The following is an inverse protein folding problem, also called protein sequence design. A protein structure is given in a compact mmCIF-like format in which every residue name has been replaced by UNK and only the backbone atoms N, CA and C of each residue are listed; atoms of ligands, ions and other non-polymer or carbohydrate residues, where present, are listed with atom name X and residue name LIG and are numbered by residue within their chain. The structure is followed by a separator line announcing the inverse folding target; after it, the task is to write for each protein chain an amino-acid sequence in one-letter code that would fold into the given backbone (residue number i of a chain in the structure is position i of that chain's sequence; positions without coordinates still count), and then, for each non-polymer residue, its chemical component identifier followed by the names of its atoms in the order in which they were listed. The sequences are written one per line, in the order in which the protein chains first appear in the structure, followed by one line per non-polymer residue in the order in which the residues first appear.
data_IF_045045400392
#
_entry.id   IF_045045400392
#
_cell.length_a   1.000
_cell.length_b   1.000
_cell.length_c   1.000
_cell.angle_alpha   90.00
_cell.angle_beta   90.00
_cell.angle_gamma   90.00
#
_symmetry.space_group_name_H-M   'P 1'
#
loop_
_entity.id
_entity.type
_entity.pdbx_description
1 polymer ?
#
# COMPACT_ATOMS: atom_id res chain seq x y z
N UNK A 1 -18.45 -31.21 38.99
CA UNK A 1 -19.24 -31.32 39.82
C UNK A 1 -18.95 -29.66 40.05
N UNK A 2 -19.64 -29.19 40.01
CA UNK A 2 -21.86 -28.64 40.15
C UNK A 2 -21.22 -28.32 41.84
N UNK A 3 -21.97 -27.43 42.58
CA UNK A 3 -22.90 -26.99 43.66
C UNK A 3 -22.47 -26.05 44.45
N UNK A 4 -22.71 -24.17 43.78
CA UNK A 4 -24.44 -24.00 44.48
C UNK A 4 -24.11 -23.42 45.94
N UNK A 5 -24.54 -22.30 46.20
CA UNK A 5 -24.59 -20.84 47.25
C UNK A 5 -26.41 -21.84 47.51
N UNK A 6 -27.34 -21.27 48.57
CA UNK A 6 -27.13 -20.00 49.15
C UNK A 6 -27.49 -19.90 50.66
N UNK A 7 -28.29 -19.23 51.53
CA UNK A 7 -28.85 -18.05 51.52
C UNK A 7 -28.94 -16.90 52.71
N UNK A 8 -29.19 -15.67 53.02
CA UNK A 8 -29.75 -14.88 53.25
C UNK A 8 -29.90 -14.69 55.40
N UNK A 9 -30.30 -13.83 55.68
CA UNK A 9 -31.21 -13.11 56.22
C UNK A 9 -30.92 -12.05 57.26
N UNK A 10 -31.33 -10.61 57.38
CA UNK A 10 -31.81 -9.82 58.19
C UNK A 10 -31.01 -10.09 59.74
N UNK A 11 -31.14 -8.95 60.62
CA UNK A 11 -31.56 -7.77 61.28
C UNK A 11 -30.74 -6.34 61.87
N UNK A 12 -31.86 -5.32 62.11
CA UNK A 12 -31.13 -4.08 62.90
C UNK A 12 -30.82 -4.05 64.04
N UNK A 13 -31.15 -2.72 64.90
CA UNK A 13 -31.17 -1.60 64.72
C UNK A 13 -29.77 -0.46 65.52
N UNK A 14 -29.75 0.63 65.43
CA UNK A 14 -30.03 1.97 66.40
C UNK A 14 -29.14 3.49 66.21
N UNK A 15 -29.36 3.60 65.51
CA UNK A 15 -29.36 5.72 66.64
C UNK A 15 -30.00 6.88 65.91
N UNK A 16 -31.60 7.01 66.07
CA UNK A 16 -32.27 8.22 65.83
C UNK A 16 -31.14 9.76 66.44
N UNK A 17 -30.85 10.55 65.27
CA UNK A 17 -30.69 11.72 65.57
C UNK A 17 -31.45 12.69 64.38
N UNK A 18 -32.81 13.46 65.21
CA UNK A 18 -33.63 14.61 64.39
C UNK A 18 -33.02 15.93 64.16
N UNK A 19 -33.18 16.43 63.65
CA UNK A 19 -33.00 17.97 63.04
C UNK A 19 -34.28 18.14 61.81
N UNK A 20 -34.75 19.29 61.71
CA UNK A 20 -36.27 19.77 61.50
C UNK A 20 -36.34 19.79 59.78
N UNK A 21 -37.20 19.71 59.58
CA UNK A 21 -37.75 19.80 58.18
C UNK A 21 -38.48 20.68 57.76
N UNK A 22 -37.42 21.65 57.36
CA UNK A 22 -37.71 23.08 56.48
C UNK A 22 -38.00 22.73 55.21
N UNK A 23 -39.15 23.26 54.69
CA UNK A 23 -39.93 22.74 53.54
C UNK A 23 -39.60 23.98 52.50
N UNK A 24 -38.31 23.86 51.52
CA UNK A 24 -37.95 24.51 51.06
C UNK A 24 -38.95 24.56 49.57
N UNK A 25 -39.95 25.01 49.06
CA UNK A 25 -40.47 24.87 48.01
C UNK A 25 -39.26 25.75 47.04
N UNK A 26 -38.30 24.78 46.32
CA UNK A 26 -37.50 25.23 45.16
C UNK A 26 -38.82 25.13 43.92
N UNK A 27 -39.14 26.30 43.55
CA UNK A 27 -39.52 26.60 42.38
C UNK A 27 -38.48 25.95 41.32
N UNK A 28 -38.83 25.04 40.41
CA UNK A 28 -37.70 24.83 39.42
C UNK A 28 -38.19 25.51 38.41
N UNK A 29 -37.09 26.48 38.14
CA UNK A 29 -36.30 27.51 37.18
C UNK A 29 -35.88 25.98 36.00
N UNK A 30 -36.64 25.70 34.90
CA UNK A 30 -36.39 25.04 34.03
C UNK A 30 -35.97 25.98 32.80
N UNK A 31 -34.59 25.76 32.79
CA UNK A 31 -33.65 26.64 32.12
C UNK A 31 -34.31 25.13 30.79
N UNK A 32 -35.01 25.55 30.06
CA UNK A 32 -35.33 25.73 28.51
C UNK A 32 -33.84 25.62 27.68
N UNK A 33 -33.06 24.16 27.45
CA UNK A 33 -32.27 24.79 26.64
C UNK A 33 -32.90 25.43 25.23
N UNK A 34 -32.26 26.69 24.83
CA UNK A 34 -32.72 26.98 23.76
C UNK A 34 -32.81 25.85 22.57
N UNK A 35 -33.95 25.94 22.16
CA UNK A 35 -34.11 24.98 21.24
C UNK A 35 -32.70 24.35 20.13
N UNK A 36 -32.41 23.12 20.38
CA UNK A 36 -31.27 22.80 19.81
C UNK A 36 -32.54 23.00 17.82
N UNK A 37 -32.27 23.71 17.09
CA UNK A 37 -33.21 24.00 15.84
C UNK A 37 -31.86 22.90 14.94
N UNK A 38 -33.19 21.69 14.62
CA UNK A 38 -32.89 20.76 13.67
C UNK A 38 -31.91 21.13 12.79
N UNK A 39 -30.45 20.85 12.53
CA UNK A 39 -29.95 21.52 11.77
C UNK A 39 -30.29 20.88 10.06
N UNK A 40 -30.87 21.63 9.52
CA UNK A 40 -32.02 21.44 8.23
C UNK A 40 -30.74 21.45 7.02
N UNK A 41 -30.50 20.23 6.61
CA UNK A 41 -28.90 19.95 5.43
C UNK A 41 -30.40 20.34 4.33
N UNK A 42 -29.38 20.56 2.92
CA UNK A 42 -30.14 21.07 1.88
C UNK A 42 -29.18 20.14 0.88
N UNK A 43 -29.71 19.64 -0.04
CA UNK A 43 -28.58 19.23 -1.41
C UNK A 43 -27.37 20.24 -1.74
N UNK A 44 -26.67 19.59 -1.62
CA UNK A 44 -25.54 20.76 -2.37
C UNK A 44 -25.44 20.18 -4.14
N UNK A 45 -25.63 20.79 -4.92
CA UNK A 45 -25.66 20.48 -6.39
C UNK A 45 -23.67 20.37 -6.33
N UNK A 46 -23.51 19.26 -6.97
CA UNK A 46 -21.69 18.84 -7.19
C UNK A 46 -21.78 18.45 -8.67
N UNK A 47 -20.94 18.90 -9.54
CA UNK A 47 -20.58 18.35 -11.26
C UNK A 47 -19.22 17.83 -10.98
N UNK A 48 -18.82 16.80 -11.32
CA UNK A 48 -17.27 16.51 -11.14
C UNK A 48 -16.57 15.33 -11.65
N UNK A 49 -15.68 15.36 -12.56
CA UNK A 49 -15.17 14.33 -13.40
C UNK A 49 -13.59 13.68 -13.15
N UNK A 50 -13.41 12.85 -12.92
CA UNK A 50 -12.25 11.87 -13.25
C UNK A 50 -11.55 11.56 -14.18
N UNK A 51 -10.78 11.96 -14.89
CA UNK A 51 -10.89 12.28 -16.15
C UNK A 51 -8.63 12.02 -16.33
N UNK A 52 -7.85 12.08 -15.10
CA UNK A 52 -6.67 11.90 -14.93
C UNK A 52 -6.24 10.44 -14.11
N UNK A 53 -5.06 10.37 -14.45
CA UNK A 53 -4.99 8.93 -13.27
C UNK A 53 -4.81 9.59 -12.03
N UNK A 54 -5.39 8.87 -10.78
CA UNK A 54 -5.35 8.90 -9.91
C UNK A 54 -3.88 8.50 -9.11
N UNK A 55 -3.78 9.79 -7.40
CA UNK A 55 -2.32 9.04 -7.02
C UNK A 55 -2.64 7.83 -6.32
N UNK A 56 -1.36 7.11 -6.20
CA UNK A 56 -0.97 5.87 -6.02
C UNK A 56 -1.53 4.63 -6.60
N UNK A 57 -2.41 4.96 -7.56
CA UNK A 57 -2.71 3.96 -9.02
C UNK A 57 -2.05 4.28 -10.28
N UNK A 58 -2.27 2.79 -10.61
CA UNK A 58 -2.03 3.11 -12.27
C UNK A 58 -0.65 2.64 -13.19
N UNK A 59 -0.35 3.04 -14.81
CA UNK A 59 0.92 2.54 -14.77
C UNK A 59 1.72 3.05 -14.13
N UNK A 60 3.23 2.49 -13.88
CA UNK A 60 4.54 2.74 -14.05
C UNK A 60 5.81 2.83 -14.72
N UNK A 61 5.79 3.77 -15.35
CA UNK A 61 7.51 3.87 -15.54
C UNK A 61 8.73 4.16 -15.10
N UNK A 62 9.89 3.88 -15.21
CA UNK A 62 11.06 4.04 -13.93
C UNK A 62 11.37 5.41 -14.21
N UNK A 63 12.18 5.44 -13.31
CA UNK A 63 12.61 7.09 -12.57
C UNK A 63 13.46 6.94 -13.48
N UNK A 64 14.18 6.49 -14.46
CA UNK A 64 15.04 7.69 -15.40
C UNK A 64 14.74 7.05 -16.86
N UNK A 65 13.42 6.68 -16.98
CA UNK A 65 12.27 6.56 -18.29
C UNK A 65 11.89 8.17 -18.47
N UNK A 66 12.77 8.50 -19.71
CA UNK A 66 12.20 10.04 -20.37
C UNK A 66 10.96 10.05 -20.32
N UNK A 67 10.33 9.08 -20.90
CA UNK A 67 8.49 9.88 -20.80
C UNK A 67 8.10 9.79 -19.83
N UNK A 68 8.82 9.76 -18.21
CA UNK A 68 7.86 9.85 -16.66
C UNK A 68 7.60 11.39 -16.98
N UNK A 69 8.36 12.51 -17.81
CA UNK A 69 8.36 13.82 -18.01
C UNK A 69 6.61 13.77 -18.68
N UNK A 70 6.28 13.27 -19.28
CA UNK A 70 5.50 13.38 -20.06
C UNK A 70 4.21 12.43 -20.13
N UNK A 71 4.69 11.41 -19.98
CA UNK A 71 3.25 10.19 -19.78
C UNK A 71 2.21 10.57 -18.77
N UNK A 72 0.89 10.01 -19.17
CA UNK A 72 0.21 10.54 -17.62
C UNK A 72 0.23 9.10 -16.70
N UNK A 73 0.61 9.17 -15.82
CA UNK A 73 1.03 8.40 -15.02
C UNK A 73 1.08 9.40 -13.91
N UNK A 74 1.36 8.18 -12.13
CA UNK A 74 1.62 8.63 -11.12
C UNK A 74 2.22 8.61 -10.28
N UNK A 75 2.98 7.31 -10.82
CA UNK A 75 4.12 6.41 -10.16
C UNK A 75 5.09 6.03 -11.16
N UNK A 76 6.43 6.00 -10.46
CA UNK A 76 7.60 6.00 -10.75
C UNK A 76 8.38 4.96 -10.08
N UNK A 77 9.04 4.05 -11.28
CA UNK A 77 10.04 2.77 -10.36
C UNK A 77 11.45 2.91 -10.13
N UNK A 78 11.79 2.34 -8.74
CA UNK A 78 13.47 2.16 -8.70
C UNK A 78 13.60 1.16 -8.09
N UNK A 79 15.17 0.25 -8.17
CA UNK A 79 15.48 -0.58 -7.99
C UNK A 79 16.73 -0.11 -6.83
N UNK A 80 16.84 -0.14 -5.54
CA UNK A 80 18.45 0.20 -4.77
C UNK A 80 18.81 -1.04 -4.66
N UNK A 81 19.92 -0.81 -4.15
CA UNK A 81 21.08 -1.95 -3.46
C UNK A 81 21.03 -1.39 -2.07
N UNK A 82 21.43 -2.31 -1.09
CA UNK A 82 21.53 -1.53 0.18
C UNK A 82 23.21 -0.85 0.31
N UNK A 83 23.98 -1.75 -0.57
CA UNK A 83 25.09 -1.13 -0.35
C UNK A 83 25.35 0.47 -1.36
N UNK A 84 24.53 0.98 -1.74
CA UNK A 84 25.17 2.28 -2.23
C UNK A 84 23.87 3.34 -1.26
N UNK A 85 23.38 2.72 -0.23
CA UNK A 85 23.08 3.69 1.08
C UNK A 85 24.25 3.14 1.98
N UNK A 86 24.66 2.28 1.91
CA UNK A 86 25.83 1.71 2.89
C UNK A 86 27.03 1.75 2.71
N UNK A 87 28.54 2.46 3.17
CA UNK A 87 29.32 2.93 3.05
C UNK A 87 30.29 1.34 3.25
N UNK A 88 31.65 1.61 2.82
CA UNK A 88 32.23 0.46 3.61
C UNK A 88 32.85 0.69 4.94
N UNK A 89 32.42 1.26 5.18
CA UNK A 89 32.41 1.62 7.08
C UNK A 89 31.42 1.76 7.52
N UNK A 90 30.38 1.16 6.77
CA UNK A 90 28.92 1.00 7.87
C UNK A 90 28.14 2.13 8.01
N UNK A 91 28.51 3.10 7.34
CA UNK A 91 27.84 4.37 7.49
C UNK A 91 26.76 4.57 6.75
N UNK A 92 25.43 5.08 6.96
CA UNK A 92 23.95 5.08 6.10
C UNK A 92 24.38 6.34 5.25
N UNK A 93 24.67 6.93 3.92
CA UNK A 93 24.34 7.99 3.19
C UNK A 93 23.30 7.24 2.68
N UNK A 94 21.58 8.32 2.69
CA UNK A 94 21.18 8.43 2.08
C UNK A 94 20.66 8.99 0.87
N UNK A 95 21.18 9.72 0.83
CA UNK A 95 21.47 10.87 -0.28
C UNK A 95 21.15 10.57 -1.94
N UNK A 96 21.36 9.04 -2.26
CA UNK A 96 21.00 7.67 -3.86
C UNK A 96 19.53 8.15 -3.18
N UNK A 97 18.81 7.58 -2.32
CA UNK A 97 17.07 7.87 -2.59
C UNK A 97 16.45 9.37 -2.49
N UNK A 98 17.07 9.88 -1.89
CA UNK A 98 16.68 11.40 -1.44
C UNK A 98 16.58 11.92 -3.23
N UNK A 99 17.62 11.85 -3.48
CA UNK A 99 17.99 12.52 -5.11
C UNK A 99 16.72 12.12 -5.79
N UNK A 100 16.62 10.30 -5.84
CA UNK A 100 15.44 10.01 -6.63
C UNK A 100 14.12 10.55 -6.26
N UNK A 101 13.33 10.37 -5.02
CA UNK A 101 12.31 11.43 -4.08
C UNK A 101 12.26 12.30 -4.43
N UNK A 102 13.38 13.33 -4.74
CA UNK A 102 13.02 14.86 -5.15
C UNK A 102 12.35 14.71 -6.40
N UNK A 103 13.60 14.21 -7.14
CA UNK A 103 13.49 14.44 -8.80
C UNK A 103 11.89 13.51 -9.42
N UNK A 104 11.16 12.82 -8.13
CA UNK A 104 10.30 11.77 -8.71
C UNK A 104 8.84 13.01 -8.21
N UNK A 105 9.13 13.46 -6.84
CA UNK A 105 8.09 14.47 -6.63
C UNK A 105 8.06 15.70 -7.31
N UNK A 106 9.55 16.12 -8.09
CA UNK A 106 8.88 17.21 -8.78
C UNK A 106 8.91 17.26 -10.22
N UNK A 107 8.39 16.17 -10.75
CA UNK A 107 7.23 15.10 -11.50
C UNK A 107 5.66 14.99 -11.15
N UNK A 108 5.61 15.31 -9.72
CA UNK A 108 4.37 15.19 -9.41
C UNK A 108 4.15 13.78 -9.05
N UNK A 109 4.84 12.68 -9.09
CA UNK A 109 5.00 11.18 -9.24
C UNK A 109 5.04 10.65 -7.88
N UNK A 110 4.91 9.45 -6.89
CA UNK A 110 5.53 8.93 -5.85
C UNK A 110 5.93 7.82 -6.16
N UNK A 111 6.91 7.27 -5.57
CA UNK A 111 7.72 6.14 -5.87
C UNK A 111 7.58 4.84 -5.42
N UNK A 112 7.29 3.94 -6.33
CA UNK A 112 7.54 2.30 -6.07
C UNK A 112 9.20 1.84 -6.39
N UNK A 113 9.46 1.44 -4.74
CA UNK A 113 10.71 1.55 -4.13
C UNK A 113 11.28 -0.32 -4.29
N UNK A 114 12.06 -0.33 -4.92
CA UNK A 114 12.29 -1.95 -4.45
C UNK A 114 13.68 -2.64 -4.33
N UNK A 115 14.15 -2.67 -3.05
CA UNK A 115 15.65 -2.84 -2.30
C UNK A 115 15.69 -4.62 -2.74
N UNK A 116 17.14 -4.36 -3.32
CA UNK A 116 17.46 -5.65 -3.62
C UNK A 116 18.84 -5.86 -3.17
N UNK A 117 19.14 -7.67 -2.59
CA UNK A 117 20.52 -8.08 -2.31
C UNK A 117 21.66 -9.30 -3.84
N UNK A 118 20.73 -9.29 -4.68
CA UNK A 118 21.07 -10.12 -5.58
C UNK A 118 20.48 -9.64 -7.18
N UNK A 119 21.07 -9.16 -8.02
CA UNK A 119 20.78 -8.69 -9.23
C UNK A 119 21.54 -9.35 -10.57
N UNK A 120 20.79 -9.99 -11.44
CA UNK A 120 21.63 -10.45 -12.75
C UNK A 120 22.11 -9.59 -13.11
N UNK A 121 24.14 -10.13 -13.23
CA UNK A 121 25.02 -9.95 -14.03
C UNK A 121 25.37 -8.85 -13.15
N UNK A 122 25.50 -8.69 -12.01
CA UNK A 122 26.49 -7.66 -10.77
C UNK A 122 26.67 -8.44 -9.70
N UNK A 123 27.61 -7.66 -9.21
CA UNK A 123 28.15 -7.97 -7.54
C UNK A 123 26.49 -7.50 -6.84
N UNK A 124 26.95 -8.74 -5.49
CA UNK A 124 26.09 -8.58 -4.27
C UNK A 124 25.68 -7.06 -3.98
N UNK A 125 24.67 -6.97 -3.72
CA UNK A 125 23.85 -5.32 -3.23
C UNK A 125 24.27 -5.32 -2.14
N UNK A 126 24.69 -6.51 -1.12
CA UNK A 126 25.35 -6.28 0.14
C UNK A 126 26.53 -5.09 0.56
N UNK A 127 26.68 -4.39 1.35
CA UNK A 127 27.47 -3.21 1.48
C UNK A 127 29.07 -3.56 1.92
N UNK A 128 30.07 -3.49 1.69
CA UNK A 128 31.32 -3.70 1.87
C UNK A 128 31.25 -4.47 3.20
N UNK A 129 31.02 -3.21 4.22
CA UNK A 129 30.83 -3.53 5.91
C UNK A 129 30.52 -4.66 6.08
N UNK A 130 30.03 -5.54 5.22
CA UNK A 130 29.53 -6.77 5.34
C UNK A 130 30.06 -7.95 4.77
N UNK A 131 30.43 -7.73 3.17
CA UNK A 131 30.85 -8.67 2.69
C UNK A 131 32.68 -8.46 2.65
N UNK A 132 33.29 -7.86 3.55
CA UNK A 132 34.65 -8.03 3.93
C UNK A 132 35.01 -8.42 5.27
N UNK A 133 33.72 -9.09 6.10
CA UNK A 133 33.69 -9.31 7.53
C UNK A 133 35.07 -11.17 7.24
N UNK A 134 35.69 -11.49 8.40
CA UNK A 134 36.14 -12.52 8.21
C UNK A 134 35.12 -13.74 8.15
N UNK A 135 35.19 -14.72 7.48
CA UNK A 135 34.34 -16.11 7.09
C UNK A 135 33.28 -15.52 6.00
N UNK A 136 32.93 -14.23 5.82
CA UNK A 136 32.04 -14.09 4.68
C UNK A 136 32.59 -14.87 3.36
N UNK A 137 31.34 -15.61 2.76
CA UNK A 137 31.79 -16.82 1.84
C UNK A 137 30.78 -16.28 0.14
N UNK A 138 31.30 -15.12 -0.44
CA UNK A 138 30.38 -15.03 -2.09
C UNK A 138 30.44 -16.10 -2.42
N UNK A 139 29.30 -16.52 -3.00
CA UNK A 139 28.81 -17.69 -4.10
C UNK A 139 28.96 -16.39 -5.28
N UNK A 140 29.48 -17.79 -6.44
CA UNK A 140 29.73 -16.92 -8.24
C UNK A 140 28.91 -17.72 -8.65
N UNK A 141 28.01 -17.45 -9.61
CA UNK A 141 27.45 -18.33 -10.52
C UNK A 141 26.68 -17.76 -11.45
N UNK A 142 25.90 -18.08 -12.29
CA UNK A 142 25.25 -17.24 -13.85
C UNK A 142 24.00 -17.62 -13.59
N UNK A 143 23.67 -16.60 -13.89
CA UNK A 143 21.98 -16.22 -13.85
C UNK A 143 21.31 -15.67 -15.51
N UNK A 144 20.64 -16.09 -16.35
CA UNK A 144 20.20 -15.39 -17.18
C UNK A 144 21.49 -15.48 -18.15
N UNK A 145 22.58 -16.14 -18.22
CA UNK A 145 23.74 -16.03 -19.02
C UNK A 145 24.45 -15.33 -18.72
N UNK A 146 24.89 -14.17 -17.35
CA UNK A 146 25.42 -13.48 -16.90
C UNK A 146 25.83 -13.27 -15.61
N UNK A 147 27.45 -13.70 -15.06
CA UNK A 147 28.25 -13.62 -13.97
C UNK A 147 27.24 -13.00 -13.20
N UNK A 148 27.21 -13.28 -11.67
CA UNK A 148 26.19 -13.07 -10.48
C UNK A 148 26.52 -13.31 -9.42
N UNK A 149 26.84 -12.65 -8.37
CA UNK A 149 27.06 -12.96 -7.17
C UNK A 149 25.51 -12.65 -6.14
N UNK A 150 25.94 -13.86 -5.22
CA UNK A 150 24.73 -14.04 -4.18
C UNK A 150 25.41 -13.99 -2.94
N UNK A 151 24.52 -13.02 -1.92
CA UNK A 151 24.90 -12.98 -0.60
C UNK A 151 25.28 -14.33 0.09
N UNK A 152 26.12 -14.19 1.21
CA UNK A 152 26.39 -15.24 2.07
C UNK A 152 24.69 -15.04 3.18
N UNK A 153 23.59 -15.50 3.05
CA UNK A 153 23.12 -15.54 3.86
C UNK A 153 23.42 -16.75 5.55
N UNK A 154 24.64 -17.13 5.44
CA UNK A 154 25.17 -18.09 6.49
C UNK A 154 25.87 -16.58 7.83
N UNK A 155 26.57 -16.09 7.00
CA UNK A 155 26.78 -15.38 8.09
C UNK A 155 25.75 -14.31 8.58
N UNK A 156 25.99 -14.38 10.33
CA UNK A 156 24.88 -13.82 11.24
C UNK A 156 24.32 -12.17 10.98
N UNK A 157 25.90 -11.49 10.45
CA UNK A 157 26.19 -10.19 10.48
C UNK A 157 25.35 -9.30 9.34
N UNK A 158 25.21 -10.41 8.59
CA UNK A 158 24.10 -10.22 7.10
C UNK A 158 22.85 -9.80 7.63
N UNK A 159 22.13 -11.01 8.57
CA UNK A 159 20.95 -11.52 8.68
C UNK A 159 20.68 -9.89 9.82
N UNK A 160 21.62 -9.81 10.37
CA UNK A 160 21.36 -8.37 11.54
C UNK A 160 21.31 -7.05 10.91
N UNK A 161 22.62 -7.09 9.83
CA UNK A 161 22.36 -5.81 8.57
C UNK A 161 20.97 -5.58 8.54
N UNK A 162 20.48 -6.55 7.75
CA UNK A 162 18.87 -6.57 7.19
C UNK A 162 17.96 -6.17 7.98
N UNK A 163 17.99 -6.55 9.50
CA UNK A 163 16.81 -5.89 10.05
C UNK A 163 17.31 -4.61 10.87
N UNK A 164 18.40 -4.29 10.95
CA UNK A 164 18.70 -3.03 11.40
C UNK A 164 18.72 -1.98 9.92
N UNK A 165 18.96 -2.17 8.85
CA UNK A 165 18.93 -1.67 7.69
C UNK A 165 16.78 -0.97 7.33
N UNK A 166 16.06 -2.03 7.44
CA UNK A 166 14.43 -1.74 8.13
C UNK A 166 14.50 -0.76 9.18
N UNK A 167 15.16 -0.71 10.33
CA UNK A 167 15.10 0.04 11.55
C UNK A 167 14.79 1.43 10.82
N UNK A 168 16.38 1.36 10.29
CA UNK A 168 16.79 2.86 9.85
C UNK A 168 16.29 3.69 9.01
N UNK A 169 15.82 2.70 7.47
CA UNK A 169 14.78 3.07 6.68
C UNK A 169 13.62 3.48 7.25
N UNK A 170 12.62 2.97 7.92
CA UNK A 170 11.46 3.09 8.83
C UNK A 170 11.48 4.51 9.59
N UNK A 171 12.50 4.72 10.43
CA UNK A 171 12.56 5.88 11.33
C UNK A 171 12.47 6.85 10.34
N UNK A 172 13.41 7.04 9.07
CA UNK A 172 13.02 7.74 8.42
C UNK A 172 12.67 8.19 7.49
N UNK A 173 11.75 7.14 6.72
CA UNK A 173 10.58 7.40 5.29
C UNK A 173 9.39 6.35 5.52
N UNK A 174 8.95 5.82 6.61
CA UNK A 174 7.86 5.40 6.87
C UNK A 174 6.72 5.71 6.88
N UNK A 175 6.71 7.47 6.94
CA UNK A 175 5.58 8.77 7.15
C UNK A 175 6.04 9.27 5.84
N UNK A 176 6.97 8.95 4.54
CA UNK A 176 7.42 10.21 3.60
C UNK A 176 6.06 10.12 2.08
N UNK A 177 5.90 10.83 2.04
CA UNK A 177 4.69 11.09 1.18
C UNK A 177 5.22 10.44 -0.43
N UNK A 178 6.74 10.80 -0.50
CA UNK A 178 7.43 10.83 -1.83
C UNK A 178 7.27 8.91 -2.57
N UNK A 179 6.75 8.31 -1.07
CA UNK A 179 6.87 6.41 -1.50
C UNK A 179 5.78 6.37 -1.12
N UNK A 180 4.90 5.52 -2.81
CA UNK A 180 3.61 5.18 -2.86
C UNK A 180 4.08 3.45 -1.89
N UNK A 181 4.90 2.84 -2.37
CA UNK A 181 4.67 1.92 -2.04
C UNK A 181 6.34 0.96 -2.49
N UNK A 182 6.37 0.05 -1.27
CA UNK A 182 7.60 -0.77 -1.14
C UNK A 182 7.84 -2.21 -1.55
N UNK A 183 8.57 -2.39 -2.41
CA UNK A 183 8.62 -3.84 -2.76
C UNK A 183 9.84 -4.59 -1.91
N UNK A 184 9.89 -5.51 -1.52
CA UNK A 184 10.90 -6.09 -0.58
C UNK A 184 10.77 -7.84 -0.91
N UNK A 185 11.69 -8.55 -0.63
CA UNK A 185 12.30 -9.74 -0.50
C UNK A 185 13.37 -10.30 -0.98
N UNK A 186 13.64 -11.39 -1.79
CA UNK A 186 14.99 -11.93 -0.90
C UNK A 186 15.24 -12.53 -2.73
N UNK A 187 16.53 -12.78 -3.05
CA UNK A 187 17.39 -13.72 -4.48
C UNK A 187 17.07 -12.57 -5.35
N UNK A 188 17.23 -12.88 -6.45
CA UNK A 188 17.26 -11.97 -7.98
C UNK A 188 16.14 -10.91 -7.90
N UNK A 189 16.18 -9.69 -8.03
CA UNK A 189 15.16 -9.03 -7.90
C UNK A 189 14.46 -8.81 -6.84
N UNK A 190 14.73 -9.39 -5.58
CA UNK A 190 14.04 -9.70 -4.68
C UNK A 190 12.86 -10.40 -4.64
N UNK A 191 12.58 -11.10 -5.77
CA UNK A 191 11.43 -11.74 -6.08
C UNK A 191 11.17 -13.17 -5.22
N UNK A 192 12.06 -13.79 -4.56
CA UNK A 192 12.14 -15.36 -3.80
C UNK A 192 12.27 -16.07 -4.78
N UNK A 193 13.54 -16.06 -6.03
CA UNK A 193 14.08 -17.10 -6.56
C UNK A 193 15.19 -16.84 -7.44
N UNK A 194 16.05 -17.72 -7.75
CA UNK A 194 17.66 -17.08 -7.82
C UNK A 194 17.87 -17.99 -9.61
N UNK A 195 16.50 -18.45 -9.51
CA UNK A 195 16.28 -18.89 -11.63
C UNK A 195 17.14 -19.97 -11.57
N UNK A 196 19.04 -19.96 -12.26
CA UNK A 196 19.79 -20.76 -12.50
C UNK A 196 20.44 -21.49 -11.82
N UNK A 197 20.80 -20.63 -10.61
CA UNK A 197 21.49 -21.09 -9.44
C UNK A 197 21.92 -20.31 -8.20
N UNK A 198 22.94 -20.93 -7.17
CA UNK A 198 22.51 -21.90 -6.17
C UNK A 198 21.72 -21.33 -5.80
N UNK A 199 20.79 -22.08 -5.36
CA UNK A 199 19.46 -21.90 -4.54
C UNK A 199 19.48 -23.03 -3.23
N UNK A 200 20.84 -22.51 -2.01
CA UNK A 200 20.56 -23.02 -0.80
C UNK A 200 20.15 -22.24 -0.07
N UNK A 201 19.06 -22.84 0.97
CA UNK A 201 18.76 -22.10 2.02
C UNK A 201 19.40 -22.03 3.11
N UNK A 202 19.78 -20.35 3.93
CA UNK A 202 20.50 -20.54 4.74
C UNK A 202 22.01 -20.00 4.34
N UNK A 203 22.49 -20.27 3.10
CA UNK A 203 23.36 -20.16 2.10
C UNK A 203 23.76 -19.16 0.80
N UNK A 204 22.78 -19.05 0.17
CA UNK A 204 22.73 -18.33 -1.31
C UNK A 204 21.19 -17.87 -1.27
N UNK A 205 20.25 -18.39 -0.32
CA UNK A 205 19.10 -17.98 -0.12
C UNK A 205 18.71 -17.89 1.59
N UNK A 206 18.31 -16.48 1.96
CA UNK A 206 17.88 -16.95 3.62
C UNK A 206 16.98 -18.58 3.94
N UNK A 207 16.97 -18.61 4.98
CA UNK A 207 16.49 -19.69 6.06
C UNK A 207 15.49 -19.27 5.93
N UNK A 208 14.03 -20.08 6.27
CA UNK A 208 12.83 -19.78 6.50
C UNK A 208 12.47 -19.08 8.03
N UNK A 209 13.82 -19.38 8.55
CA UNK A 209 13.35 -18.91 10.17
C UNK A 209 13.69 -17.59 10.02
N UNK A 210 15.15 -16.97 9.14
CA UNK A 210 15.45 -15.67 8.95
C UNK A 210 14.29 -14.38 8.05
N UNK A 211 13.43 -15.39 6.87
CA UNK A 211 12.67 -14.94 6.15
C UNK A 211 11.20 -14.52 6.96
N UNK A 212 10.84 -15.56 8.07
CA UNK A 212 10.14 -15.04 8.99
C UNK A 212 10.19 -13.98 10.15
N UNK A 213 11.52 -14.16 10.29
CA UNK A 213 11.57 -13.11 11.36
C UNK A 213 11.79 -11.83 10.34
N UNK A 214 12.07 -11.89 9.50
CA UNK A 214 12.19 -10.33 8.42
C UNK A 214 10.56 -9.65 8.34
N UNK A 215 9.95 -10.57 7.93
CA UNK A 215 8.11 -10.26 7.51
C UNK A 215 7.97 -9.68 9.18
N UNK A 216 8.13 -10.12 10.00
CA UNK A 216 7.27 -9.58 11.24
C UNK A 216 8.12 -9.04 11.36
N UNK A 217 9.33 -8.52 11.42
CA UNK A 217 10.08 -7.33 12.13
C UNK A 217 9.45 -6.18 10.93
N UNK A 218 9.01 -6.61 9.91
CA UNK A 218 9.03 -5.03 8.76
C UNK A 218 7.60 -5.13 8.99
N UNK A 219 6.51 -5.78 9.52
CA UNK A 219 5.72 -5.47 10.05
C UNK A 219 5.26 -4.84 11.41
N UNK A 220 6.58 -4.80 12.29
CA UNK A 220 6.75 -3.89 13.47
C UNK A 220 6.68 -2.20 13.13
N UNK A 221 7.99 -2.31 12.06
CA UNK A 221 8.60 -1.04 11.68
C UNK A 221 8.05 -0.41 10.56
N UNK A 222 7.33 -0.88 9.80
CA UNK A 222 6.77 -0.25 8.48
C UNK A 222 5.46 -0.14 9.00
N UNK A 223 4.84 0.99 9.63
CA UNK A 223 3.12 0.97 10.38
C UNK A 223 2.70 1.55 9.09
N UNK A 224 2.92 2.56 8.54
CA UNK A 224 2.50 3.41 7.49
C UNK A 224 2.35 3.06 5.76
N UNK A 225 4.01 2.81 5.63
CA UNK A 225 4.29 2.48 4.17
C UNK A 225 3.79 0.98 3.62
N UNK A 226 3.30 0.61 2.66
CA UNK A 226 2.27 -0.54 2.41
C UNK A 226 3.56 -1.03 1.45
N UNK A 227 4.30 -2.12 1.79
CA UNK A 227 4.96 -3.14 1.61
C UNK A 227 4.38 -4.35 0.88
N UNK A 228 5.17 -4.92 0.24
CA UNK A 228 4.85 -6.26 -0.88
C UNK A 228 5.75 -7.21 -1.10
N UNK A 229 5.41 -8.00 -0.83
CA UNK A 229 6.02 -9.47 -1.83
C UNK A 229 5.77 -9.92 -3.01
N UNK A 230 7.01 -10.56 -3.53
CA UNK A 230 6.65 -11.34 -5.10
C UNK A 230 5.27 -12.68 -4.44
N UNK A 231 4.82 -12.89 -5.36
CA UNK A 231 4.10 -14.22 -5.86
C UNK A 231 5.31 -15.81 -5.59
N UNK A 232 5.98 -15.49 -5.73
CA UNK A 232 7.16 -16.34 -5.61
C UNK A 232 7.38 -17.10 -4.80
N UNK A 233 7.09 -15.84 -3.24
CA UNK A 233 7.06 -16.55 -2.42
C UNK A 233 6.07 -17.44 -1.48
N UNK A 234 5.49 -17.64 -2.84
CA UNK A 234 4.36 -18.75 -2.24
C UNK A 234 4.94 -20.14 -2.46
N UNK A 235 6.15 -20.29 -2.93
CA UNK A 235 7.18 -21.49 -3.27
C UNK A 235 7.82 -22.24 -2.17
N UNK A 236 8.24 -23.38 -2.11
CA UNK A 236 8.31 -24.04 -0.63
C UNK A 236 9.91 -23.03 -0.35
N UNK A 237 10.60 -22.34 -1.14
CA UNK A 237 11.41 -21.75 -0.28
C UNK A 237 11.12 -20.55 -0.20
N UNK A 238 9.87 -20.01 0.32
CA UNK A 238 9.51 -19.04 1.23
C UNK A 238 8.37 -19.26 2.51
N UNK A 239 8.33 -19.10 3.80
CA UNK A 239 7.70 -19.63 4.92
C UNK A 239 5.88 -19.59 4.85
N UNK A 240 5.54 -18.95 3.58
CA UNK A 240 4.06 -18.35 3.81
C UNK A 240 3.04 -19.63 3.29
N UNK A 241 3.51 -20.82 2.34
CA UNK A 241 2.73 -21.73 1.80
C UNK A 241 2.07 -22.63 3.35
N UNK A 242 0.83 -22.51 3.60
CA UNK A 242 0.05 -23.09 4.83
C UNK A 242 0.51 -22.16 6.39
N UNK A 243 1.14 -21.06 6.25
CA UNK A 243 1.53 -20.22 7.43
C UNK A 243 0.11 -19.28 8.05
N UNK A 244 -0.76 -20.23 8.32
CA UNK A 244 -1.81 -18.71 8.66
C UNK A 244 -1.25 -17.26 9.44
N UNK A 245 -0.37 -17.66 10.35
CA UNK A 245 0.08 -15.95 11.04
C UNK A 245 0.96 -15.35 10.06
N UNK A 246 1.50 -16.05 9.46
CA UNK A 246 2.31 -15.16 8.32
C UNK A 246 1.06 -14.43 7.25
N UNK A 247 0.44 -15.08 6.87
CA UNK A 247 -0.30 -14.60 5.52
C UNK A 247 -1.60 -13.77 6.37
N UNK A 248 -1.77 -13.62 7.76
CA UNK A 248 -2.37 -12.90 8.14
C UNK A 248 -1.82 -11.24 8.29
N UNK A 249 -0.51 -11.13 8.25
CA UNK A 249 0.21 -9.90 7.83
C UNK A 249 -0.18 -8.90 6.79
N UNK A 250 -0.25 -7.80 6.93
CA UNK A 250 -1.16 -6.98 6.06
C UNK A 250 -0.32 -6.75 4.54
N UNK A 251 1.00 -7.46 4.45
CA UNK A 251 1.51 -7.27 3.14
C UNK A 251 0.76 -7.00 1.51
N UNK A 252 0.87 -6.63 0.92
CA UNK A 252 0.82 -6.47 -0.36
C UNK A 252 1.13 -7.66 -1.06
N UNK A 253 0.71 -8.21 -2.32
CA UNK A 253 1.65 -8.80 -3.24
C UNK A 253 2.02 -8.57 -4.72
N UNK A 254 3.51 -8.49 -5.25
CA UNK A 254 3.52 -8.37 -6.74
C UNK A 254 3.94 -9.50 -7.56
N UNK A 255 3.36 -9.10 -8.88
CA UNK A 255 3.64 -10.14 -9.91
C UNK A 255 4.30 -9.20 -10.93
N UNK A 256 5.84 -10.03 -11.17
CA UNK A 256 7.00 -9.64 -11.82
C UNK A 256 6.56 -10.08 -13.31
N UNK A 257 5.94 -11.18 -13.68
CA UNK A 257 5.40 -11.64 -14.97
C UNK A 257 4.02 -11.56 -15.58
N UNK A 258 3.68 -10.53 -14.95
CA UNK A 258 2.08 -10.30 -15.43
C UNK A 258 1.54 -10.87 -16.76
N UNK A 259 0.64 -11.01 -16.99
CA UNK A 259 -0.26 -11.47 -18.57
C UNK A 259 0.39 -12.65 -19.39
N UNK A 260 1.53 -12.86 -18.56
CA UNK A 260 2.00 -14.38 -19.79
C UNK A 260 1.41 -15.10 -20.46
N UNK A 261 2.16 -15.85 -21.27
CA UNK A 261 0.92 -17.03 -21.76
C UNK A 261 0.38 -18.41 -20.71
N UNK A 262 1.29 -18.39 -19.80
CA UNK A 262 0.90 -19.57 -18.73
C UNK A 262 0.93 -19.16 -17.31
N UNK A 263 -0.01 -17.63 -17.15
CA UNK A 263 0.39 -16.87 -16.39
C UNK A 263 -1.26 -17.65 -14.78
N UNK A 264 -1.97 -17.84 -15.55
CA UNK A 264 -2.93 -18.51 -15.33
C UNK A 264 -2.82 -20.05 -14.30
N UNK A 265 -1.77 -20.73 -15.24
CA UNK A 265 -1.18 -21.83 -14.72
C UNK A 265 0.21 -21.66 -13.72
N UNK A 266 0.92 -20.68 -14.09
CA UNK A 266 1.87 -20.53 -12.98
C UNK A 266 1.65 -19.55 -11.92
N UNK A 267 1.45 -18.59 -12.11
CA UNK A 267 1.59 -17.45 -11.34
C UNK A 267 -0.12 -17.49 -10.66
N UNK A 268 -0.97 -17.45 -10.95
CA UNK A 268 -2.40 -17.69 -10.35
C UNK A 268 -2.71 -18.62 -9.18
N UNK A 269 -2.54 -19.57 -9.25
CA UNK A 269 -1.89 -20.84 -7.73
C UNK A 269 -1.10 -19.88 -7.28
N UNK A 270 -0.20 -19.14 -7.17
CA UNK A 270 0.77 -18.63 -5.85
C UNK A 270 0.16 -17.16 -5.66
N UNK A 271 -0.81 -16.93 -6.51
CA UNK A 271 -1.58 -16.13 -5.82
C UNK A 271 -2.62 -16.60 -5.42
N UNK A 272 -3.42 -17.37 -5.16
CA UNK A 272 -4.12 -17.99 -4.67
C UNK A 272 -3.57 -18.57 -3.38
N UNK A 273 -2.48 -19.48 -3.00
CA UNK A 273 -1.71 -19.57 -2.31
C UNK A 273 -1.04 -18.28 -0.86
N UNK A 274 -1.05 -16.96 -1.63
CA UNK A 274 -1.08 -15.69 -0.52
C UNK A 274 -2.26 -15.30 -0.29
N UNK A 275 -3.68 -15.87 -0.59
CA UNK A 275 -5.03 -15.73 0.03
C UNK A 275 -5.05 -13.90 -1.16
N UNK A 276 -5.47 -14.52 -2.02
CA UNK A 276 -6.19 -13.48 -3.62
C UNK A 276 -6.87 -12.67 -3.16
N UNK A 277 -7.45 -12.74 -1.79
CA UNK A 277 -8.79 -11.17 -1.26
C UNK A 277 -7.66 -10.73 -0.29
N UNK A 278 -6.32 -10.71 -0.11
CA UNK A 278 -5.90 -9.65 0.63
C UNK A 278 -5.94 -8.40 -0.33
N UNK A 279 -5.94 -8.22 -1.08
CA UNK A 279 -6.31 -6.76 -1.69
C UNK A 279 -7.40 -6.21 -1.38
N UNK A 280 -8.21 -6.03 -0.35
CA UNK A 280 -9.36 -5.72 0.64
C UNK A 280 -7.84 -5.06 1.55
N UNK A 281 -7.41 -5.19 1.91
CA UNK A 281 -6.37 -5.15 2.78
C UNK A 281 -5.12 -4.45 2.67
N UNK A 282 -4.14 -4.58 1.65
CA UNK A 282 -2.97 -4.37 0.78
C UNK A 282 -2.74 -4.02 -0.46
N UNK A 283 -2.14 -3.81 -1.31
CA UNK A 283 -1.96 -3.25 -2.88
C UNK A 283 -1.49 -4.76 -3.58
N UNK A 284 -2.10 -4.75 -4.74
CA UNK A 284 -1.66 -5.40 -5.29
C UNK A 284 -0.94 -4.79 -6.91
N UNK A 285 0.51 -5.37 -7.19
CA UNK A 285 1.19 -4.87 -8.14
C UNK A 285 2.08 -5.67 -9.14
N UNK A 286 2.41 -5.00 -10.05
CA UNK A 286 3.63 -6.22 -10.84
C UNK A 286 4.03 -5.51 -11.46
N UNK A 287 4.77 -6.50 -12.82
CA UNK A 287 5.06 -5.62 -14.04
C UNK A 287 4.61 -6.35 -15.00
N UNK A 288 4.54 -6.15 -16.13
CA UNK A 288 3.86 -6.55 -17.58
C UNK A 288 4.82 -7.67 -17.66
N UNK A 289 4.89 -8.90 -18.12
CA UNK A 289 5.54 -10.20 -18.43
C UNK A 289 6.30 -9.46 -19.88
N UNK A 290 8.12 -10.19 -19.79
CA UNK A 290 9.38 -9.89 -20.93
C UNK A 290 9.25 -11.89 -21.48
N UNK A 291 8.08 -12.37 -20.98
CA UNK A 291 8.80 -13.26 -21.73
C UNK A 291 8.58 -14.07 -22.94
N UNK A 292 7.54 -13.07 -24.14
CA UNK A 292 7.83 -12.31 -25.50
C UNK A 292 7.57 -11.35 -25.64
N UNK A 293 7.73 -11.16 -27.02
CA UNK A 293 7.83 -9.51 -27.24
C UNK A 293 6.26 -9.43 -27.45
N UNK A 294 5.52 -10.74 -27.19
CA UNK A 294 3.73 -9.93 -27.71
C UNK A 294 3.42 -9.73 -26.13
N UNK A 295 3.98 -10.03 -25.46
CA UNK A 295 3.61 -9.61 -23.81
C UNK A 295 3.99 -7.90 -23.74
N UNK A 296 4.64 -7.71 -24.02
CA UNK A 296 4.98 -5.96 -24.04
C UNK A 296 4.21 -5.27 -24.84
N UNK A 297 4.84 -5.60 -26.24
CA UNK A 297 4.06 -5.11 -27.33
C UNK A 297 1.87 -4.56 -26.98
N UNK A 298 1.70 -6.04 -26.80
CA UNK A 298 0.15 -5.84 -26.59
C UNK A 298 -0.45 -6.19 -25.41
N UNK A 299 0.49 -5.13 -24.16
CA UNK A 299 0.02 -5.60 -23.11
C UNK A 299 -1.53 -4.66 -22.44
N UNK A 300 -1.53 -3.54 -23.48
CA UNK A 300 -2.23 -2.61 -23.29
C UNK A 300 -3.43 -2.62 -24.80
N UNK A 301 -3.09 -4.09 -25.27
CA UNK A 301 -4.08 -4.06 -26.95
C UNK A 301 -5.63 -4.28 -26.48
N UNK A 302 -6.63 -4.10 -26.97
CA UNK A 302 -7.84 -4.39 -26.09
C UNK A 302 -8.07 -5.59 -26.17
N UNK A 303 -7.60 -6.55 -26.45
CA UNK A 303 -7.67 -8.40 -26.22
C UNK A 303 -6.37 -9.00 -25.39
N UNK A 304 -5.33 -7.77 -25.05
CA UNK A 304 -3.88 -8.21 -24.42
C UNK A 304 -3.20 -8.78 -25.41
N UNK A 305 -2.06 -9.27 -24.53
CA UNK A 305 -1.65 -10.41 -25.57
C UNK A 305 -1.52 -11.51 -25.33
N UNK A 306 -2.78 -12.14 -24.57
CA UNK A 306 -3.22 -13.80 -25.13
C UNK A 306 -4.61 -13.55 -24.95
N UNK A 307 -5.70 -12.79 -24.95
CA UNK A 307 -7.01 -12.82 -25.73
C UNK A 307 -7.38 -12.45 -24.36
N UNK A 308 -6.85 -11.61 -23.46
CA UNK A 308 -7.52 -11.17 -22.13
C UNK A 308 -7.37 -9.70 -22.05
N UNK A 309 -7.96 -8.34 -21.92
CA UNK A 309 -7.66 -7.27 -22.06
C UNK A 309 -6.51 -7.23 -20.22
N UNK A 310 -5.89 -6.09 -20.52
CA UNK A 310 -5.46 -5.58 -19.13
C UNK A 310 -6.60 -5.28 -18.34
N UNK A 311 -7.43 -4.66 -18.79
CA UNK A 311 -8.97 -4.03 -17.90
C UNK A 311 -9.24 -5.29 -16.91
N UNK A 312 -9.45 -5.98 -17.85
CA UNK A 312 -10.23 -7.71 -16.82
C UNK A 312 -8.96 -8.48 -16.27
N UNK A 313 -7.80 -8.21 -16.25
CA UNK A 313 -7.11 -9.14 -15.56
C UNK A 313 -6.29 -8.15 -14.37
N UNK A 314 -6.31 -6.46 -14.63
CA UNK A 314 -6.35 -5.92 -13.64
C UNK A 314 -7.93 -5.92 -12.19
N UNK A 315 -8.82 -6.33 -13.09
CA UNK A 315 -10.18 -6.14 -12.09
C UNK A 315 -9.77 -7.74 -11.83
N UNK A 316 -9.09 -8.55 -12.14
CA UNK A 316 -9.45 -10.26 -11.61
C UNK A 316 -8.44 -10.37 -10.49
N UNK A 317 -7.16 -9.77 -10.42
CA UNK A 317 -6.39 -9.15 -9.51
C UNK A 317 -6.37 -8.22 -8.71
N UNK A 318 -7.61 -7.38 -8.72
CA UNK A 318 -7.41 -5.76 -8.26
C UNK A 318 -6.13 -5.10 -7.94
N UNK A 319 -5.46 -5.06 -9.08
CA UNK A 319 -4.60 -4.57 -9.65
C UNK A 319 -4.03 -2.72 -9.38
N UNK A 320 -3.53 -2.75 -8.29
CA UNK A 320 -3.70 -0.88 -7.75
C UNK A 320 -2.60 -0.17 -8.43
N UNK A 321 -1.44 -1.12 -9.52
CA UNK A 321 -0.18 -0.10 -10.29
C UNK A 321 0.45 -1.38 -10.89
N UNK A 322 0.86 -1.13 -12.02
CA UNK A 322 1.69 -2.06 -12.66
C UNK A 322 3.05 -1.55 -13.68
N UNK A 323 3.82 -1.45 -13.59
CA UNK A 323 4.93 -1.74 -13.88
C UNK A 323 5.20 -1.88 -15.44
N UNK A 324 5.06 -0.69 -16.21
CA UNK A 324 4.85 -0.70 -18.18
C UNK A 324 5.39 -0.16 -18.66
N UNK A 325 7.17 0.05 -18.16
CA UNK A 325 7.59 0.87 -18.48
C UNK A 325 8.24 0.91 -20.45
N UNK A 326 7.60 -0.10 -21.23
CA UNK A 326 7.91 -0.35 -22.36
C UNK A 326 6.94 0.17 -23.31
N UNK A 327 5.53 0.35 -22.22
CA UNK A 327 3.95 0.61 -23.01
C UNK A 327 4.72 2.09 -23.44
N UNK A 328 4.90 3.83 -23.36
CA UNK A 328 5.11 4.50 -23.98
C UNK A 328 5.53 4.14 -25.40
N UNK A 329 6.65 3.06 -25.75
CA UNK A 329 6.80 2.97 -26.93
C UNK A 329 6.06 2.07 -27.50
N UNK A 330 4.99 1.86 -27.20
CA UNK A 330 3.47 1.02 -28.05
C UNK A 330 2.32 1.51 -28.08
N UNK A 331 2.31 1.96 -27.05
CA UNK A 331 1.21 3.07 -26.90
C UNK A 331 1.22 4.57 -26.73
N UNK A 332 -0.35 5.10 -27.41
CA UNK A 332 -0.59 6.63 -27.00
C UNK A 332 -0.69 6.83 -25.65
N UNK A 333 -0.42 8.47 -25.15
CA UNK A 333 -0.61 8.86 -23.97
C UNK A 333 -1.53 8.42 -23.28
N UNK A 334 -3.23 8.78 -24.07
CA UNK A 334 -4.45 8.41 -24.30
C UNK A 334 -4.79 6.71 -23.63
N UNK A 335 -4.02 5.81 -24.22
CA UNK A 335 -4.31 4.82 -24.23
C UNK A 335 -3.70 4.26 -22.44
N UNK A 336 -2.19 5.02 -22.49
CA UNK A 336 -2.00 4.46 -21.03
C UNK A 336 -2.67 5.36 -19.96
N UNK A 337 -3.49 6.64 -20.32
CA UNK A 337 -4.20 7.14 -19.37
C UNK A 337 -5.49 6.60 -19.25
N UNK A 338 -5.67 5.48 -19.81
CA UNK A 338 -7.45 4.61 -19.59
C UNK A 338 -7.01 3.94 -19.07
N UNK A 339 -5.90 2.94 -19.12
CA UNK A 339 -5.38 1.96 -18.28
C UNK A 339 -5.12 2.15 -17.12
N UNK A 340 -4.39 3.52 -16.79
CA UNK A 340 -3.66 3.63 -15.75
C UNK A 340 -5.21 4.39 -14.59
N UNK A 341 -6.01 4.92 -14.70
CA UNK A 341 -7.39 5.11 -14.50
C UNK A 341 -8.59 3.67 -14.46
N UNK A 342 -7.97 2.55 -15.02
CA UNK A 342 -8.78 1.46 -15.06
C UNK A 342 -7.86 0.74 -13.59
N UNK A 343 -6.98 1.45 -12.81
CA UNK A 343 -6.54 0.66 -11.33
C UNK A 343 -7.03 1.39 -10.37
N UNK A 344 -6.57 0.61 -9.67
CA UNK A 344 -6.92 0.97 -8.25
C UNK A 344 -8.30 1.52 -7.85
N UNK A 345 -8.27 3.06 -6.75
CA UNK A 345 -9.58 3.29 -6.25
C UNK A 345 -10.36 4.15 -7.60
N UNK A 346 -11.65 4.54 -7.28
CA UNK A 346 -11.97 5.72 -8.36
C UNK A 346 -13.36 5.78 -7.45
N UNK A 347 -13.19 7.02 -6.49
CA UNK A 347 -14.33 7.50 -6.29
C UNK A 347 -15.60 8.59 -6.99
N UNK A 348 -16.77 7.80 -6.05
CA UNK A 348 -18.37 8.47 -7.07
C UNK A 348 -18.87 9.58 -5.51
N UNK A 349 -19.20 10.70 -5.82
CA UNK A 349 -20.09 11.23 -4.46
C UNK A 349 -21.42 10.89 -5.23
N UNK A 350 -22.47 10.39 -4.59
CA UNK A 350 -24.04 9.96 -4.88
C UNK A 350 -24.68 10.89 -4.17
N UNK A 351 -24.34 11.15 -2.79
CA UNK A 351 -24.80 12.36 -1.96
C UNK A 351 -24.06 13.54 -1.58
N UNK A 352 -24.48 15.30 -1.45
CA UNK A 352 -24.03 15.76 -0.76
C UNK A 352 -24.69 16.55 -0.53
N UNK A 353 -25.15 16.42 0.85
CA UNK A 353 -25.81 17.80 1.47
C UNK A 353 -25.04 19.01 3.24
N UNK A 354 -25.69 19.50 3.00
CA UNK A 354 -24.79 20.95 3.91
C UNK A 354 -25.86 21.58 4.79
N UNK A 355 -25.65 21.84 5.98
CA UNK A 355 -26.15 22.57 6.69
C UNK A 355 -24.95 24.06 6.66
N UNK A 356 -25.47 25.07 7.64
CA UNK A 356 -24.53 26.40 8.30
C UNK A 356 -23.46 25.67 8.76
N UNK A 357 -23.52 24.49 9.39
CA UNK A 357 -22.29 24.00 10.19
C UNK A 357 -21.75 22.54 9.96
N UNK A 358 -22.24 22.00 9.04
CA UNK A 358 -21.99 20.32 9.09
C UNK A 358 -22.67 20.24 7.69
N UNK A 359 -21.69 18.88 7.06
CA UNK A 359 -21.92 18.39 5.82
C UNK A 359 -21.99 16.76 6.00
N UNK A 360 -22.81 16.22 5.20
CA UNK A 360 -22.78 15.05 4.57
C UNK A 360 -22.67 14.43 3.70
N UNK A 361 -21.58 13.44 2.85
CA UNK A 361 -21.30 13.42 1.89
C UNK A 361 -21.63 11.77 1.78
N UNK A 362 -22.03 11.16 0.75
CA UNK A 362 -22.00 9.67 0.39
C UNK A 362 -21.12 9.47 -0.70
N UNK A 363 -20.02 8.42 -0.70
CA UNK A 363 -18.78 7.93 -1.59
C UNK A 363 -18.72 6.70 -1.77
N UNK A 364 -19.22 6.40 -2.92
CA UNK A 364 -18.90 4.90 -3.34
C UNK A 364 -17.54 4.84 -4.07
N UNK A 365 -16.68 3.72 -4.30
CA UNK A 365 -15.73 3.03 -4.29
C UNK A 365 -16.08 2.40 -5.90
N UNK A 366 -15.97 3.28 -6.87
CA UNK A 366 -15.94 2.50 -8.27
C UNK A 366 -15.35 1.76 -8.61
N UNK A 367 -14.40 1.76 -8.13
CA UNK A 367 -13.09 1.25 -8.84
C UNK A 367 -12.54 -0.30 -8.48
N UNK A 368 -11.47 -0.58 -8.82
CA UNK A 368 -11.11 -2.16 -8.53
C UNK A 368 -10.50 -2.25 -7.13
N UNK A 369 -10.08 -1.93 -6.77
CA UNK A 369 -9.20 -1.69 -5.76
C UNK A 369 -9.67 -0.67 -4.43
N UNK A 370 -9.45 -0.92 -3.11
CA UNK A 370 -9.10 0.26 -2.26
C UNK A 370 -8.44 1.24 -2.43
N UNK A 371 -8.41 2.01 -1.53
CA UNK A 371 -6.98 3.31 -1.23
C UNK A 371 -6.28 2.75 0.07
N UNK A 372 -5.32 2.44 -0.06
CA UNK A 372 -4.67 1.75 1.09
C UNK A 372 -4.14 3.11 1.99
N UNK A 373 -3.84 4.07 1.71
CA UNK A 373 -3.87 5.08 2.40
C UNK A 373 -5.16 6.41 3.13
N UNK A 374 -4.61 6.80 4.53
CA UNK A 374 -6.25 7.67 4.85
C UNK A 374 -6.02 8.71 3.78
N UNK A 375 -7.47 8.69 4.08
CA UNK A 375 -7.50 10.08 2.79
C UNK A 375 -9.29 10.23 3.32
N UNK A 376 -9.66 11.59 3.45
CA UNK A 376 -11.00 12.07 4.44
C UNK A 376 -11.33 12.74 3.43
N UNK A 377 -12.75 13.00 3.05
CA UNK A 377 -13.58 13.74 2.49
C UNK A 377 -13.78 14.74 3.68
N UNK A 378 -13.55 16.35 2.79
CA UNK A 378 -12.67 17.24 3.58
C UNK A 378 -13.68 18.33 2.87
N UNK A 379 -14.93 19.48 4.11
CA UNK A 379 -15.39 20.82 3.93
C UNK A 379 -14.29 21.91 4.52
N UNK A 380 -14.27 22.72 3.46
CA UNK A 380 -13.40 23.67 3.48
C UNK A 380 -11.98 23.79 4.56
N UNK A 381 -11.34 22.55 4.12
CA UNK A 381 -10.09 22.21 4.90
C UNK A 381 -10.57 21.45 6.20
N UNK A 382 -11.71 21.30 6.91
CA UNK A 382 -12.05 20.09 7.80
C UNK A 382 -12.53 19.04 7.32
N UNK A 383 -11.72 18.11 7.65
CA UNK A 383 -11.72 16.33 7.67
C UNK A 383 -12.74 16.01 8.03
N UNK A 384 -13.43 14.97 7.61
CA UNK A 384 -13.98 13.68 8.21
C UNK A 384 -13.58 12.79 9.35
N UNK A 385 -14.13 12.88 10.18
CA UNK A 385 -13.34 11.75 11.41
C UNK A 385 -13.37 10.15 10.91
N UNK A 386 -14.09 9.21 9.66
CA UNK A 386 -13.66 8.51 9.34
C UNK A 386 -13.02 8.83 7.76
N UNK A 387 -12.06 7.72 7.72
CA UNK A 387 -11.65 7.64 6.39
C UNK A 387 -12.39 6.62 4.98
N UNK A 388 -11.69 7.21 3.96
CA UNK A 388 -12.06 6.32 2.59
C UNK A 388 -10.83 4.69 2.74
N UNK A 389 -9.91 5.24 3.65
CA UNK A 389 -9.25 4.09 3.25
C UNK A 389 -10.25 2.39 3.54
N UNK A 390 -10.08 1.72 2.83
CA UNK A 390 -10.25 0.43 2.94
C UNK A 390 -11.54 0.71 2.45
N UNK A 391 -12.43 1.63 1.74
CA UNK A 391 -13.31 1.38 1.09
C UNK A 391 -14.02 0.22 0.02
N UNK A 392 -13.83 -1.03 -0.02
CA UNK A 392 -14.00 -1.77 -1.26
C UNK A 392 -14.97 -1.09 -2.81
N UNK A 393 -14.43 -1.95 -3.31
CA UNK A 393 -15.13 -1.65 -4.66
C UNK A 393 -16.75 -1.84 -4.40
N UNK A 394 -17.69 -1.60 -5.56
CA UNK A 394 -19.34 -0.98 -5.15
C UNK A 394 -20.04 -1.10 -3.84
N UNK A 395 -19.01 -0.58 -2.65
CA UNK A 395 -19.19 -0.40 -1.15
C UNK A 395 -19.40 1.00 -1.25
N UNK A 396 -20.23 1.77 -0.73
CA UNK A 396 -20.57 3.17 -0.11
C UNK A 396 -20.58 3.54 1.08
N UNK A 397 -20.16 4.44 1.83
CA UNK A 397 -19.90 5.39 3.03
C UNK A 397 -20.03 6.26 3.16
N UNK A 398 -21.14 7.25 4.08
CA UNK A 398 -20.86 7.96 4.53
C UNK A 398 -20.04 8.64 5.67
N UNK A 399 -19.80 9.98 5.29
CA UNK A 399 -19.41 10.40 6.11
C UNK A 399 -19.79 12.08 6.30
N UNK A 400 -19.31 12.66 7.56
CA UNK A 400 -20.29 13.91 8.88
C UNK A 400 -19.23 14.74 8.95
N UNK A 401 -19.24 15.53 8.39
CA UNK A 401 -17.92 16.30 8.16
C UNK A 401 -18.05 17.78 9.49
N UNK A 402 -17.81 18.42 10.62
CA UNK A 402 -18.40 19.68 11.22
C UNK A 402 -18.12 20.65 10.66
N UNK A 403 -18.28 21.21 8.73
CA UNK A 403 -17.98 21.96 8.61
C UNK A 403 -19.43 22.17 7.02
N UNK A 404 -19.68 23.26 7.28
CA UNK A 404 -20.96 23.15 6.17
C UNK A 404 -20.66 24.94 5.39
N UNK A 405 -22.21 25.54 5.03
CA UNK A 405 -21.85 26.77 4.83
C UNK A 405 -22.82 26.96 3.24
N UNK A 406 -23.26 28.28 2.61
CA UNK A 406 -24.25 28.35 1.62
C UNK A 406 -23.84 27.27 0.44
N UNK A 407 -22.14 27.31 0.21
CA UNK A 407 -21.70 26.69 -0.87
C UNK A 407 -20.85 26.21 -1.09
N UNK A 408 -20.22 25.10 -0.01
CA UNK A 408 -19.40 24.37 0.53
C UNK A 408 -18.31 23.43 -0.32
N UNK A 409 -17.00 24.04 -0.56
CA UNK A 409 -15.79 22.63 -1.39
C UNK A 409 -15.73 21.57 -0.55
N UNK A 410 -16.35 20.28 -1.71
CA UNK A 410 -15.49 19.29 -1.48
C UNK A 410 -14.28 18.86 -1.82
N UNK A 411 -13.52 18.29 -1.04
CA UNK A 411 -12.22 17.76 -1.16
C UNK A 411 -12.02 16.55 -1.09
N UNK A 412 -11.15 15.52 -1.03
CA UNK A 412 -10.34 14.24 -0.45
C UNK A 412 -8.81 14.94 0.13
N UNK A 413 -8.57 14.53 1.33
CA UNK A 413 -7.55 15.34 1.54
C UNK A 413 -6.70 13.96 1.93
N UNK A 414 -5.63 13.84 1.44
CA UNK A 414 -4.60 12.60 1.90
C UNK A 414 -3.18 13.27 2.50
N UNK A 415 -2.85 12.70 3.74
CA UNK A 415 -1.23 13.28 3.69
C UNK A 415 -0.27 12.38 3.38
N UNK A 416 -0.25 10.95 2.17
CA UNK A 416 0.42 10.40 1.29
C UNK A 416 0.53 10.94 0.24
N UNK A 417 0.08 12.38 -0.17
CA UNK A 417 0.48 13.24 -1.63
C UNK A 417 1.33 13.36 -1.19
N UNK A 418 2.17 13.84 -2.85
CA UNK A 418 3.44 14.88 -2.87
C UNK A 418 2.53 16.50 -3.22
N UNK A 419 3.25 17.14 -3.22
CA UNK A 419 2.38 18.81 -3.72
C UNK A 419 2.19 18.59 -5.42
N UNK A 420 1.23 18.61 -5.12
CA UNK A 420 0.72 19.11 -6.87
C UNK A 420 -0.19 17.70 -7.18
N UNK A 421 -0.39 16.93 -5.96
CA UNK A 421 -1.65 15.42 -6.65
C UNK A 421 -2.54 15.95 -5.86
N UNK A 422 -3.90 15.69 -6.37
CA UNK A 422 -5.22 15.04 -5.58
C UNK A 422 -5.85 13.97 -5.88
N UNK A 423 -6.71 13.64 -4.97
CA UNK A 423 -7.86 13.25 -5.45
C UNK A 423 -8.85 13.22 -5.61
N UNK A 424 -9.52 12.99 -6.85
CA UNK A 424 -10.52 13.30 -7.79
C UNK A 424 -11.25 12.41 -7.39
N UNK A 425 -12.69 13.05 -7.95
CA UNK A 425 -14.00 12.54 -6.94
C UNK A 425 -15.02 12.51 -8.95
N UNK A 426 -15.75 11.79 -9.20
CA UNK A 426 -17.03 11.94 -10.35
C UNK A 426 -18.57 12.04 -9.19
N UNK A 427 -18.88 13.15 -9.85
CA UNK A 427 -20.22 13.77 -9.24
C UNK A 427 -21.20 14.26 -10.65
N UNK A 428 -22.26 14.00 -10.43
CA UNK A 428 -23.15 14.63 -11.24
C UNK A 428 -24.75 14.48 -9.89
N UNK A 429 -24.58 15.57 -9.15
CA UNK A 429 -25.30 15.79 -8.04
C UNK A 429 -26.26 17.35 -8.72
N UNK A 430 -27.40 17.44 -9.02
CA UNK A 430 -28.03 18.92 -9.18
C UNK A 430 -29.14 19.39 -8.19
#
# INVERSE_FOLDING_TARGET
MRREFPPMTSSRPCSDVWLPTCLLITLGVVFANPDSIAEEFRRVPLQSKVDEVQPLTGIVLWSDNHAANHAPIQLEFVYLSYKQIVSAQGEYDWSPLENVLEGVADRRHQLVLRWYDTYVGKPTGVPESITKLPGYQVTRGTSEGKPTEFPDWSQPELRRFILEFFDRYSEKYDQDPRIAYLQVGFGLWSEYHLYDGPMKMGVTFPSLEFQTEFVQHLHKTLRQTRWMISVDAAGDWGPFSGNVDLLALPFGVFDDSFNHAAHAKQNEPNWNTLRRDRWKVAPTGGEFSFFSNKDQSQALAPSGPHGTSFENQAADFHISFILGDAQPRFQKAARIRSAGMGCGYRFRVTRFEASGQAARIEIENVGIAPIYYDAFPAIEGVRSQKSLKGLLPQQRAVFDVAAGGSAPQLTIQCDRLVAGQAIGFDADLR
#
